data_IF_137495929689
#
_entry.id   IF_137495929689
#
_cell.length_a   1.000
_cell.length_b   1.000
_cell.length_c   1.000
_cell.angle_alpha   90.00
_cell.angle_beta   90.00
_cell.angle_gamma   90.00
#
_symmetry.space_group_name_H-M   'P 1'
#
loop_
_entity.id
_entity.type
_entity.pdbx_description
1 polymer ?
#
# COMPACT_ATOMS: atom_id res chain seq x y z
N UNK A 1 31.15 -9.86 -21.20
CA UNK A 1 31.13 -8.70 -22.53
C UNK A 1 31.33 -7.65 -21.96
N UNK A 2 31.83 -6.71 -22.73
CA UNK A 2 32.62 -5.58 -22.27
C UNK A 2 31.60 -4.10 -22.53
N UNK A 3 31.80 -3.10 -21.92
CA UNK A 3 31.18 -2.16 -22.13
C UNK A 3 31.05 -1.46 -23.52
N UNK A 4 31.89 -1.71 -24.66
CA UNK A 4 31.69 -1.10 -25.94
C UNK A 4 30.78 -2.09 -26.33
N UNK A 5 30.98 -3.42 -26.06
CA UNK A 5 29.44 -4.36 -26.81
C UNK A 5 28.39 -3.98 -26.76
N UNK A 6 27.91 -3.31 -25.02
CA UNK A 6 27.14 -3.24 -24.85
C UNK A 6 26.45 -2.05 -25.45
N UNK A 7 27.32 -0.85 -25.78
CA UNK A 7 27.19 0.61 -26.31
C UNK A 7 26.85 0.02 -27.61
N UNK A 8 27.78 -0.31 -28.40
CA UNK A 8 27.19 -0.94 -29.60
C UNK A 8 25.74 -0.99 -29.97
N UNK A 9 25.70 -2.62 -28.92
CA UNK A 9 24.05 -3.24 -29.18
C UNK A 9 23.40 -2.23 -28.79
N UNK A 10 23.32 -1.38 -27.29
CA UNK A 10 22.14 -0.52 -27.20
C UNK A 10 22.08 0.97 -28.11
N UNK A 11 23.13 1.38 -29.42
CA UNK A 11 22.75 2.36 -30.23
C UNK A 11 22.35 2.07 -31.16
N UNK A 12 22.45 0.13 -32.09
CA UNK A 12 21.73 -0.63 -32.94
C UNK A 12 20.32 -0.94 -32.60
N UNK A 13 20.20 -1.27 -31.25
CA UNK A 13 18.33 -1.44 -30.93
C UNK A 13 17.85 -0.29 -30.59
N UNK A 14 17.86 1.10 -30.51
CA UNK A 14 17.33 1.90 -30.01
C UNK A 14 16.64 3.05 -30.93
N UNK A 15 15.73 3.17 -30.86
CA UNK A 15 14.56 3.69 -31.54
C UNK A 15 15.23 5.75 -31.68
N UNK A 16 15.92 5.49 -30.39
CA UNK A 16 16.44 7.33 -30.74
C UNK A 16 17.65 7.44 -29.83
N UNK A 17 18.99 7.66 -30.47
CA UNK A 17 20.37 7.54 -29.91
C UNK A 17 20.43 8.37 -28.68
N UNK A 18 19.76 9.79 -28.60
CA UNK A 18 19.91 10.38 -27.60
C UNK A 18 18.85 10.15 -26.05
N UNK A 19 18.00 9.23 -26.21
CA UNK A 19 17.13 8.85 -25.30
C UNK A 19 17.23 7.53 -24.89
N UNK A 20 18.26 6.95 -24.50
CA UNK A 20 18.75 5.31 -24.11
C UNK A 20 18.41 5.38 -22.77
N UNK A 21 17.66 3.98 -22.52
CA UNK A 21 18.05 4.10 -21.26
C UNK A 21 19.46 3.39 -20.27
N UNK A 22 19.65 4.02 -19.19
CA UNK A 22 21.22 3.94 -18.60
C UNK A 22 21.38 2.68 -17.71
N UNK A 23 22.15 1.82 -17.84
CA UNK A 23 22.01 0.84 -16.73
C UNK A 23 23.38 0.66 -15.89
N UNK A 24 24.09 2.08 -15.85
CA UNK A 24 25.07 1.91 -14.57
C UNK A 24 23.75 1.84 -13.26
N UNK A 25 24.92 1.50 -12.11
CA UNK A 25 24.09 0.91 -11.17
C UNK A 25 23.78 2.47 -10.30
N UNK A 26 23.79 3.34 -10.71
CA UNK A 26 23.20 4.54 -10.33
C UNK A 26 21.77 5.15 -11.18
N UNK A 27 21.23 4.75 -12.23
CA UNK A 27 20.85 4.98 -12.92
C UNK A 27 19.88 4.31 -13.27
N UNK A 28 19.78 2.54 -13.35
CA UNK A 28 19.65 1.43 -13.35
C UNK A 28 18.02 1.19 -14.28
N UNK A 29 18.53 1.60 -15.37
CA UNK A 29 17.69 1.96 -16.59
C UNK A 29 16.39 2.94 -16.22
N UNK A 30 16.48 3.46 -14.54
CA UNK A 30 15.07 4.23 -15.01
C UNK A 30 15.34 5.86 -15.53
N UNK A 31 17.08 6.31 -15.94
CA UNK A 31 17.35 7.58 -16.76
C UNK A 31 17.65 6.90 -18.33
N UNK A 32 17.20 8.26 -19.00
CA UNK A 32 17.62 7.83 -20.23
C UNK A 32 18.37 8.93 -20.80
N UNK A 33 19.71 8.99 -21.30
CA UNK A 33 20.65 9.76 -22.25
C UNK A 33 21.27 9.55 -23.63
N UNK A 34 22.13 9.68 -23.68
CA UNK A 34 22.86 9.84 -25.32
C UNK A 34 24.45 8.38 -24.86
N UNK A 35 24.67 7.96 -25.75
CA UNK A 35 25.60 7.05 -25.68
C UNK A 35 26.87 7.48 -24.88
N UNK A 36 27.05 8.72 -25.62
CA UNK A 36 28.49 9.50 -24.68
C UNK A 36 28.09 9.68 -23.39
N UNK A 37 27.26 10.28 -22.25
CA UNK A 37 26.50 10.15 -21.32
C UNK A 37 26.62 8.95 -20.51
N UNK A 38 25.88 7.63 -21.43
CA UNK A 38 25.96 6.42 -20.56
C UNK A 38 27.28 5.69 -20.30
N UNK A 39 28.47 5.97 -21.54
CA UNK A 39 29.65 5.58 -21.24
C UNK A 39 30.42 5.72 -20.32
N UNK A 40 30.01 7.38 -20.12
CA UNK A 40 30.75 8.25 -18.46
C UNK A 40 30.55 7.34 -17.37
N UNK A 41 28.70 7.40 -17.33
CA UNK A 41 27.93 6.85 -16.55
C UNK A 41 28.37 5.05 -15.90
N UNK A 42 28.66 4.24 -16.69
CA UNK A 42 28.87 2.89 -16.38
C UNK A 42 30.67 2.96 -16.33
N UNK A 43 31.47 3.89 -16.85
CA UNK A 43 32.95 3.48 -16.32
C UNK A 43 32.92 4.22 -15.06
N UNK A 44 32.32 5.43 -14.08
CA UNK A 44 32.21 5.94 -13.04
C UNK A 44 31.17 5.20 -11.88
N UNK A 45 30.67 4.22 -12.26
CA UNK A 45 29.15 3.60 -11.50
C UNK A 45 29.27 2.52 -11.71
N UNK A 46 30.00 1.30 -12.85
CA UNK A 46 29.61 0.37 -13.13
C UNK A 46 28.04 0.12 -13.67
N UNK A 47 28.04 -1.20 -14.18
CA UNK A 47 26.44 -1.71 -14.58
C UNK A 47 25.76 -1.93 -13.28
N UNK A 48 24.55 -1.84 -13.27
CA UNK A 48 23.50 -2.39 -12.12
C UNK A 48 23.56 -3.73 -12.29
N UNK A 49 24.17 -4.23 -10.99
CA UNK A 49 23.85 -5.67 -10.34
C UNK A 49 22.79 -6.09 -10.99
N UNK A 50 23.05 -7.48 -11.31
CA UNK A 50 22.41 -8.22 -12.00
C UNK A 50 21.52 -8.29 -13.58
N UNK A 51 22.12 -6.89 -13.85
CA UNK A 51 21.63 -6.78 -15.44
C UNK A 51 22.94 -7.26 -16.68
N UNK A 52 22.56 -8.57 -16.61
CA UNK A 52 23.51 -9.56 -17.35
C UNK A 52 22.81 -9.62 -18.76
N UNK A 53 21.45 -9.70 -18.75
CA UNK A 53 20.39 -9.72 -20.39
C UNK A 53 19.94 -8.45 -20.23
N UNK A 54 20.42 -7.99 -21.64
CA UNK A 54 20.11 -6.54 -22.44
C UNK A 54 18.25 -6.46 -22.55
N UNK A 55 17.74 -7.00 -22.15
CA UNK A 55 15.93 -6.46 -22.28
C UNK A 55 15.47 -5.06 -22.45
N UNK A 56 16.14 -4.13 -22.24
CA UNK A 56 15.47 -2.84 -21.83
C UNK A 56 16.20 -2.42 -23.27
N UNK A 57 17.02 -3.26 -23.64
CA UNK A 57 18.08 -2.81 -24.96
C UNK A 57 17.86 -3.33 -26.48
N UNK A 58 16.69 -4.38 -26.25
CA UNK A 58 16.12 -5.21 -27.28
C UNK A 58 16.61 -6.53 -27.08
N UNK A 59 17.49 -7.07 -26.46
CA UNK A 59 17.46 -8.39 -26.41
C UNK A 59 16.41 -9.23 -25.61
N UNK A 60 16.06 -10.48 -26.43
CA UNK A 60 15.39 -11.45 -26.58
C UNK A 60 15.89 -12.65 -25.79
N UNK A 61 15.54 -12.96 -24.52
CA UNK A 61 15.71 -13.87 -23.37
C UNK A 61 15.34 -15.05 -24.78
N UNK A 62 16.30 -15.99 -24.72
CA UNK A 62 16.88 -16.82 -25.32
C UNK A 62 15.87 -18.33 -24.52
N UNK A 63 14.80 -19.41 -24.93
CA UNK A 63 14.41 -20.32 -24.68
C UNK A 63 15.10 -21.37 -24.39
N UNK A 64 15.36 -21.88 -22.84
CA UNK A 64 15.87 -23.04 -22.75
C UNK A 64 14.56 -24.25 -22.84
N UNK A 65 15.07 -25.68 -22.60
CA UNK A 65 14.16 -26.75 -23.21
C UNK A 65 12.73 -27.13 -22.35
N UNK A 66 11.91 -27.60 -23.31
CA UNK A 66 10.67 -27.92 -23.14
C UNK A 66 10.76 -29.50 -21.99
N UNK A 67 9.99 -29.79 -21.25
CA UNK A 67 10.05 -30.24 -20.05
C UNK A 67 8.08 -31.00 -20.42
N UNK A 68 8.18 -31.89 -20.26
CA UNK A 68 6.88 -33.06 -20.99
C UNK A 68 5.86 -33.07 -20.12
N UNK A 69 4.61 -33.17 -20.97
CA UNK A 69 3.48 -33.47 -20.28
C UNK A 69 3.59 -34.81 -19.11
N UNK A 70 2.68 -34.32 -17.92
CA UNK A 70 2.01 -35.18 -17.33
C UNK A 70 0.36 -35.26 -16.98
N UNK A 71 0.20 -36.34 -16.99
CA UNK A 71 -1.62 -36.49 -17.27
C UNK A 71 -2.23 -36.65 -15.81
N UNK A 72 -2.87 -35.53 -15.48
CA UNK A 72 -3.68 -36.05 -14.07
C UNK A 72 -4.85 -37.04 -13.93
N UNK A 73 -5.09 -37.51 -13.08
CA UNK A 73 -6.20 -38.87 -12.91
C UNK A 73 -7.24 -37.87 -11.92
N UNK A 74 -8.57 -38.76 -12.24
CA UNK A 74 -9.83 -37.92 -12.15
C UNK A 74 -10.26 -37.48 -10.49
N UNK A 75 -11.12 -36.74 -10.73
CA UNK A 75 -11.72 -36.11 -9.66
C UNK A 75 -12.96 -36.49 -8.38
N UNK A 76 -12.83 -37.56 -7.36
CA UNK A 76 -14.06 -37.52 -6.59
C UNK A 76 -14.85 -36.42 -6.07
N UNK A 77 -16.22 -36.35 -6.59
CA UNK A 77 -17.25 -35.00 -5.92
C UNK A 77 -17.10 -35.21 -4.43
N UNK A 78 -17.26 -34.07 -3.35
CA UNK A 78 -17.77 -33.80 -2.00
C UNK A 78 -18.90 -33.60 -1.91
N UNK A 79 -19.90 -33.77 -1.58
CA UNK A 79 -21.29 -33.31 -1.05
C UNK A 79 -21.29 -31.66 -0.81
N UNK A 80 -22.26 -30.51 -1.25
CA UNK A 80 -22.43 -29.16 -0.95
C UNK A 80 -22.48 -29.11 0.76
N UNK A 81 -22.72 -28.17 1.72
CA UNK A 81 -23.14 -28.24 2.88
C UNK A 81 -24.24 -27.41 2.47
N UNK A 82 -25.29 -27.31 3.74
CA UNK A 82 -26.53 -26.43 3.55
C UNK A 82 -26.29 -25.01 3.47
N UNK A 83 -27.54 -24.13 3.08
CA UNK A 83 -27.32 -22.74 2.66
C UNK A 83 -27.05 -22.19 4.60
N UNK A 84 -26.52 -21.78 4.94
CA UNK A 84 -26.33 -20.80 6.11
C UNK A 84 -26.97 -19.49 6.19
N UNK A 85 -28.16 -19.30 6.85
CA UNK A 85 -28.86 -17.48 6.64
C UNK A 85 -27.90 -17.03 7.74
N UNK A 86 -27.66 -16.07 6.97
CA UNK A 86 -26.61 -15.05 7.13
C UNK A 86 -27.37 -13.78 7.98
N UNK A 87 -27.40 -12.94 9.05
CA UNK A 87 -28.27 -12.14 9.34
C UNK A 87 -27.77 -10.81 8.43
N UNK A 88 -29.63 -10.23 8.12
CA UNK A 88 -29.81 -9.05 7.19
C UNK A 88 -29.56 -8.31 8.33
N UNK A 89 -29.33 -7.78 9.56
CA UNK A 89 -29.07 -6.84 10.12
C UNK A 89 -27.40 -5.66 10.08
N UNK A 90 -26.77 -6.88 9.48
CA UNK A 90 -25.35 -6.33 9.39
C UNK A 90 -25.08 -5.30 7.65
N UNK A 91 -26.23 -6.29 7.00
CA UNK A 91 -25.82 -5.48 5.79
C UNK A 91 -26.62 -4.41 5.48
N UNK A 92 -27.90 -4.03 6.22
CA UNK A 92 -29.11 -3.20 6.39
C UNK A 92 -27.87 -1.49 6.56
N UNK A 93 -26.98 -1.75 8.02
CA UNK A 93 -26.48 -0.59 8.45
C UNK A 93 -25.31 -0.23 7.36
N UNK A 94 -24.60 -0.72 6.58
CA UNK A 94 -23.39 -0.46 5.86
C UNK A 94 -23.67 -0.20 4.85
N UNK A 95 -25.37 -0.91 3.99
CA UNK A 95 -25.88 -0.02 2.66
C UNK A 95 -26.73 1.45 3.15
N UNK A 96 -27.24 1.60 4.36
CA UNK A 96 -27.60 2.96 4.85
C UNK A 96 -27.00 4.04 5.04
N UNK A 97 -25.17 3.68 5.30
CA UNK A 97 -24.14 4.08 5.66
C UNK A 97 -23.71 5.00 4.12
N UNK A 98 -23.67 4.01 3.11
CA UNK A 98 -23.60 3.76 1.56
C UNK A 98 -24.33 4.80 1.06
N UNK A 99 -25.71 4.41 1.16
CA UNK A 99 -26.52 5.68 0.78
C UNK A 99 -25.86 6.74 1.19
N UNK A 100 -26.00 7.22 2.67
CA UNK A 100 -25.89 8.22 2.88
C UNK A 100 -24.79 9.01 2.66
N UNK A 101 -23.34 8.46 2.66
CA UNK A 101 -22.37 8.88 1.75
C UNK A 101 -22.54 9.19 0.02
N UNK A 102 -23.20 8.26 -0.67
CA UNK A 102 -23.69 8.85 -1.79
C UNK A 102 -24.19 10.05 -2.34
N UNK A 103 -25.04 10.47 -1.18
CA UNK A 103 -26.07 11.29 -1.20
C UNK A 103 -25.01 12.69 -0.48
N UNK A 104 -24.01 12.74 -0.01
CA UNK A 104 -23.79 13.47 0.52
C UNK A 104 -22.24 13.57 -0.30
N UNK A 105 -22.21 12.82 -1.15
CA UNK A 105 -20.87 12.90 -2.20
C UNK A 105 -21.45 13.54 -3.70
N UNK A 106 -22.97 13.22 -3.45
CA UNK A 106 -23.95 14.31 -4.76
C UNK A 106 -23.84 15.02 -4.69
N UNK A 107 -24.22 15.67 -3.15
CA UNK A 107 -24.47 16.53 -2.91
C UNK A 107 -24.03 18.70 -3.33
N UNK A 108 -24.43 19.35 -3.85
CA UNK A 108 -23.66 20.14 -4.60
C UNK A 108 -23.34 21.20 -3.77
N UNK A 109 -22.00 21.63 -3.73
CA UNK A 109 -21.97 22.73 -2.93
C UNK A 109 -22.94 24.05 -2.58
N UNK A 110 -23.15 24.43 -3.56
CA UNK A 110 -24.22 25.25 -3.44
C UNK A 110 -24.98 25.44 -4.66
N UNK A 111 -26.52 25.36 -4.34
CA UNK A 111 -27.35 25.67 -6.00
C UNK A 111 -27.04 25.78 -7.11
N UNK A 112 -26.89 25.42 -7.96
CA UNK A 112 -25.70 25.35 -9.33
C UNK A 112 -24.61 25.31 -9.17
N UNK A 113 -23.87 24.99 -8.17
CA UNK A 113 -22.57 24.30 -8.63
C UNK A 113 -22.15 23.26 -9.58
N UNK A 114 -21.18 23.68 -10.02
CA UNK A 114 -20.58 22.22 -10.89
C UNK A 114 -19.79 21.19 -9.79
N UNK A 115 -19.54 21.91 -8.67
CA UNK A 115 -18.54 21.03 -7.92
C UNK A 115 -19.93 20.27 -6.64
N UNK A 116 -19.43 19.42 -6.54
CA UNK A 116 -19.84 18.83 -4.99
C UNK A 116 -19.05 18.88 -3.70
N UNK A 117 -20.16 18.86 -2.58
CA UNK A 117 -19.32 19.41 -1.38
C UNK A 117 -18.07 18.62 -0.84
N UNK A 118 -17.84 17.24 -1.52
CA UNK A 118 -17.20 16.13 -1.44
C UNK A 118 -15.83 16.39 -2.26
N UNK A 119 -16.08 16.62 -3.16
CA UNK A 119 -14.89 17.21 -4.21
C UNK A 119 -14.29 18.67 -3.83
N UNK A 120 -15.32 19.53 -3.57
CA UNK A 120 -14.45 20.67 -3.03
C UNK A 120 -13.80 20.37 -1.73
N UNK A 121 -14.42 19.86 -0.85
CA UNK A 121 -13.72 19.55 0.02
C UNK A 121 -12.31 18.31 0.27
N UNK A 122 -11.86 17.33 -1.01
CA UNK A 122 -11.01 17.30 -1.01
C UNK A 122 -10.10 18.08 -1.63
N UNK A 123 -10.35 19.05 -3.02
CA UNK A 123 -9.52 19.77 -3.21
C UNK A 123 -8.52 20.64 -2.26
N UNK A 124 -9.72 21.46 -1.59
CA UNK A 124 -8.94 21.96 -0.23
C UNK A 124 -8.26 20.76 0.60
N UNK A 125 -8.55 19.92 0.87
CA UNK A 125 -7.59 19.12 1.58
C UNK A 125 -5.95 18.56 0.92
N UNK A 126 -6.57 18.43 0.13
CA UNK A 126 -5.11 17.90 -0.24
C UNK A 126 -4.53 19.26 -1.17
N UNK A 127 -4.97 20.54 -0.99
CA UNK A 127 -4.17 21.72 -1.18
C UNK A 127 -4.09 21.91 0.23
N UNK A 128 -4.04 21.73 1.07
CA UNK A 128 -3.80 21.86 2.85
C UNK A 128 -2.51 21.35 2.71
N UNK A 129 -2.56 19.92 2.39
CA UNK A 129 -1.71 18.95 2.71
C UNK A 129 -0.29 18.94 1.72
N UNK A 130 -0.33 19.65 0.35
CA UNK A 130 0.47 19.87 -0.37
C UNK A 130 1.53 21.17 -0.15
N UNK A 131 0.93 21.66 0.91
CA UNK A 131 1.20 23.43 1.05
C UNK A 131 1.80 23.41 2.44
N UNK A 132 1.21 22.12 2.87
CA UNK A 132 1.57 22.58 4.52
C UNK A 132 1.19 23.13 5.64
N UNK A 133 -0.29 23.77 5.46
CA UNK A 133 -1.02 24.22 5.66
C UNK A 133 -1.59 23.65 7.22
N UNK A 134 -0.74 25.01 8.35
CA UNK A 134 -1.59 24.59 10.06
C UNK A 134 -3.33 24.21 9.68
N UNK A 135 -3.89 23.42 10.59
CA UNK A 135 -5.32 23.38 11.01
C UNK A 135 -5.88 24.82 11.26
N UNK A 136 -5.10 25.57 12.12
CA UNK A 136 -5.78 26.69 12.08
C UNK A 136 -5.66 27.42 10.65
N UNK A 137 -5.06 27.57 10.01
CA UNK A 137 -4.42 28.49 9.02
C UNK A 137 -5.72 28.28 8.00
N UNK A 138 -6.13 26.67 7.94
CA UNK A 138 -6.80 26.31 6.64
C UNK A 138 -7.96 26.15 7.59
N UNK A 139 -8.40 26.59 8.96
CA UNK A 139 -9.88 26.52 9.88
C UNK A 139 -10.11 28.14 8.74
N UNK A 140 -8.85 29.17 9.03
CA UNK A 140 -9.28 30.63 8.85
C UNK A 140 -9.64 30.79 7.13
N UNK A 141 -9.23 29.73 6.21
CA UNK A 141 -9.63 29.36 5.05
C UNK A 141 -10.96 28.86 4.84
N UNK A 142 -11.17 28.23 5.32
CA UNK A 142 -12.67 27.62 4.78
C UNK A 142 -13.43 28.83 5.44
N UNK A 143 -13.68 29.58 6.66
CA UNK A 143 -14.45 30.56 7.00
C UNK A 143 -14.32 31.49 5.82
N UNK A 144 -12.96 32.35 5.38
CA UNK A 144 -13.13 33.02 4.15
C UNK A 144 -13.37 32.44 2.64
N UNK A 145 -13.50 31.56 2.85
CA UNK A 145 -13.83 31.03 1.39
C UNK A 145 -15.34 30.51 1.49
N UNK A 146 -16.09 30.54 2.75
CA UNK A 146 -17.11 29.99 2.88
C UNK A 146 -18.34 31.45 2.77
N UNK A 147 -17.48 32.70 3.63
CA UNK A 147 -18.16 33.92 3.41
C UNK A 147 -18.33 34.62 1.92
N UNK A 148 -17.13 34.32 0.53
CA UNK A 148 -17.41 34.20 -0.38
C UNK A 148 -18.23 33.87 -1.27
N UNK A 149 -19.19 32.42 -1.24
CA UNK A 149 -19.82 31.66 -1.57
C UNK A 149 -21.62 32.32 -1.29
N UNK A 150 -22.22 32.18 -2.09
CA UNK A 150 -23.66 31.99 -1.71
C UNK A 150 -24.10 31.12 0.25
N UNK A 151 -25.01 32.33 0.62
CA UNK A 151 -25.10 31.97 1.69
C UNK A 151 -25.57 30.38 2.05
N UNK A 152 -26.49 29.46 1.10
CA UNK A 152 -26.66 28.21 1.40
C UNK A 152 -25.60 27.14 1.26
N UNK A 153 -24.18 27.84 1.40
CA UNK A 153 -23.03 26.94 0.44
C UNK A 153 -22.80 25.63 1.55
N UNK A 154 -22.28 24.40 1.57
CA UNK A 154 -22.31 23.23 2.06
C UNK A 154 -20.59 23.38 2.61
N UNK A 155 -20.20 23.79 2.64
CA UNK A 155 -18.53 24.13 2.63
C UNK A 155 -18.12 23.84 4.51
N UNK A 156 -17.90 22.99 5.07
CA UNK A 156 -17.42 23.33 6.41
C UNK A 156 -16.61 24.42 7.05
N UNK A 157 -17.53 24.78 8.14
CA UNK A 157 -16.65 26.12 8.94
C UNK A 157 -15.37 25.65 9.39
N UNK A 158 -15.05 25.06 9.40
CA UNK A 158 -13.81 24.36 9.99
C UNK A 158 -12.91 22.89 10.17
N UNK A 159 -11.71 22.90 10.29
CA UNK A 159 -10.92 21.73 10.33
C UNK A 159 -11.59 19.97 10.78
N UNK A 160 -12.75 20.78 11.81
CA UNK A 160 -13.11 19.42 12.61
C UNK A 160 -14.45 19.15 11.98
N UNK A 161 -14.97 19.60 11.45
CA UNK A 161 -16.16 19.25 10.23
C UNK A 161 -15.76 18.90 8.82
N UNK A 162 -14.78 19.92 9.05
CA UNK A 162 -14.05 18.89 7.54
C UNK A 162 -13.43 17.37 7.47
N UNK A 163 -13.45 17.15 8.54
CA UNK A 163 -12.24 15.79 8.61
C UNK A 163 -13.46 14.51 9.04
N UNK A 164 -14.52 15.38 9.49
CA UNK A 164 -15.94 14.59 9.82
C UNK A 164 -16.64 14.08 8.59
N UNK A 165 -16.48 14.86 7.55
CA UNK A 165 -17.21 14.91 6.18
C UNK A 165 -16.18 13.58 5.51
N UNK A 166 -14.87 13.82 5.62
CA UNK A 166 -13.63 12.63 5.07
C UNK A 166 -13.98 11.24 5.84
N UNK A 167 -13.75 11.72 7.05
CA UNK A 167 -14.29 9.97 7.86
C UNK A 167 -15.36 9.37 7.23
N UNK A 168 -16.20 9.84 6.83
CA UNK A 168 -17.60 9.25 6.06
C UNK A 168 -16.71 8.53 5.07
N UNK A 169 -15.50 9.22 4.14
CA UNK A 169 -15.25 8.01 3.13
C UNK A 169 -15.04 6.71 3.67
N UNK A 170 -14.44 6.14 4.91
CA UNK A 170 -13.66 4.95 5.30
C UNK A 170 -12.62 4.83 5.51
N UNK A 171 -12.19 6.29 5.21
CA UNK A 171 -10.29 6.49 5.76
C UNK A 171 -9.87 6.76 6.93
N UNK A 172 -10.96 6.63 8.14
CA UNK A 172 -10.33 6.52 9.24
C UNK A 172 -9.30 6.02 9.44
N UNK A 173 -8.56 6.31 10.60
CA UNK A 173 -7.54 5.92 11.08
C UNK A 173 -7.59 5.49 13.05
N UNK A 174 -6.90 4.34 13.14
CA UNK A 174 -6.64 4.02 14.65
C UNK A 174 -5.48 4.35 15.22
N UNK A 175 -5.57 4.77 16.77
CA UNK A 175 -4.40 5.42 17.24
C UNK A 175 -4.16 4.20 18.08
N UNK A 176 -2.84 3.58 17.77
CA UNK A 176 -2.63 2.79 19.37
C UNK A 176 -1.52 3.17 19.91
N UNK A 177 -2.12 2.87 21.30
CA UNK A 177 -0.11 3.28 21.95
C UNK A 177 0.89 2.38 22.17
N UNK A 178 1.96 2.59 21.94
CA UNK A 178 2.99 1.51 22.29
C UNK A 178 3.89 2.34 23.22
N UNK A 179 4.95 0.92 23.44
CA UNK A 179 6.18 1.22 24.83
C UNK A 179 6.66 2.20 23.71
N UNK A 180 7.68 3.03 24.73
CA UNK A 180 8.43 4.07 24.18
C UNK A 180 9.81 3.20 24.09
N UNK A 181 9.87 1.84 24.31
CA UNK A 181 10.97 1.24 23.66
C UNK A 181 10.39 -0.43 23.08
N UNK A 182 9.48 0.22 22.51
CA UNK A 182 9.10 -0.63 21.14
C UNK A 182 8.71 -2.03 21.53
N UNK A 183 8.03 -2.70 22.88
CA UNK A 183 8.15 -3.48 23.30
C UNK A 183 6.63 -4.21 23.09
N UNK A 184 5.27 -3.97 23.08
CA UNK A 184 4.23 -3.82 22.97
C UNK A 184 3.38 -2.83 22.46
N UNK A 185 2.12 -2.99 22.30
CA UNK A 185 1.18 -2.22 21.93
C UNK A 185 0.74 -2.19 22.33
N UNK A 186 -0.72 -1.30 22.97
CA UNK A 186 -1.15 -0.88 24.26
C UNK A 186 -2.84 -1.14 23.75
N UNK A 187 -3.00 -2.44 22.84
CA UNK A 187 -4.41 -3.11 22.45
C UNK A 187 -4.28 -4.60 23.28
N UNK A 188 -6.09 -4.96 22.95
CA UNK A 188 -6.43 -6.37 23.44
C UNK A 188 -5.90 -6.54 24.47
N UNK A 189 -5.39 -7.41 24.99
CA UNK A 189 -4.81 -7.80 26.61
C UNK A 189 -3.56 -6.75 27.38
N UNK A 190 -3.65 -6.04 26.83
CA UNK A 190 -2.39 -4.91 26.88
C UNK A 190 -3.11 -3.31 27.21
N UNK A 191 -4.79 -3.34 26.60
CA UNK A 191 -5.50 -2.63 26.31
C UNK A 191 -5.33 -1.49 27.27
N UNK A 192 -5.76 -1.80 28.78
CA UNK A 192 -6.01 -0.96 30.00
C UNK A 192 -4.74 -0.81 30.79
N UNK A 193 -3.57 -1.58 30.08
CA UNK A 193 -2.11 -1.00 30.81
C UNK A 193 -1.12 0.24 30.93
N UNK A 194 -0.96 0.89 32.11
CA UNK A 194 -0.67 2.39 32.19
C UNK A 194 1.15 2.11 32.33
N UNK A 195 1.57 0.71 32.60
CA UNK A 195 2.68 0.41 32.43
C UNK A 195 2.98 -0.69 31.70
N UNK A 196 4.66 -0.39 30.85
CA UNK A 196 4.82 -1.67 30.14
C UNK A 196 5.07 -2.53 30.64
N UNK A 197 4.38 -4.11 30.38
CA UNK A 197 4.96 -5.37 31.00
C UNK A 197 6.20 -6.10 30.74
N UNK A 198 6.77 -5.81 29.70
CA UNK A 198 8.12 -6.18 29.83
C UNK A 198 9.16 -5.69 30.36
N UNK A 199 9.32 -3.69 29.83
CA UNK A 199 10.47 -2.94 30.30
C UNK A 199 9.89 -1.85 31.43
N UNK A 200 8.40 -2.27 31.97
CA UNK A 200 8.20 -1.55 33.24
C UNK A 200 8.16 0.31 32.65
N UNK A 201 8.74 0.94 31.36
CA UNK A 201 8.16 2.04 31.28
C UNK A 201 6.61 2.59 31.13
N UNK A 202 6.62 3.84 31.51
CA UNK A 202 5.21 4.33 31.69
C UNK A 202 4.57 4.09 30.04
N UNK A 203 3.48 4.23 30.05
CA UNK A 203 2.75 4.36 29.03
C UNK A 203 2.40 6.08 28.48
N UNK A 204 2.63 6.63 29.45
CA UNK A 204 2.22 7.95 29.30
C UNK A 204 3.67 8.92 29.46
N UNK A 205 3.65 10.18 28.80
CA UNK A 205 4.57 10.69 28.17
C UNK A 205 4.82 11.54 29.93
N UNK A 206 6.05 11.69 30.19
CA UNK A 206 6.66 12.34 31.43
C UNK A 206 6.73 14.12 31.21
N UNK A 207 6.78 14.58 32.43
CA UNK A 207 7.09 16.04 32.55
C UNK A 207 8.82 16.03 32.53
N UNK A 208 9.08 16.88 32.77
CA UNK A 208 10.67 17.33 33.39
C UNK A 208 10.67 16.90 34.33
N UNK A 209 10.08 17.14 35.04
CA UNK A 209 10.19 16.67 36.53
C UNK A 209 9.31 15.21 37.05
N UNK A 210 9.78 14.42 35.91
CA UNK A 210 9.30 12.76 36.10
C UNK A 210 7.61 12.33 36.02
N UNK A 211 7.25 13.54 36.42
CA UNK A 211 5.26 13.48 36.43
C UNK A 211 4.66 12.95 35.12
N UNK A 212 4.04 11.82 35.25
CA UNK A 212 2.79 11.24 34.07
C UNK A 212 2.18 12.36 33.58
N UNK A 213 2.04 12.44 32.26
CA UNK A 213 1.18 13.52 31.40
C UNK A 213 -0.04 12.33 31.13
N UNK A 214 -1.14 11.81 32.49
CA UNK A 214 -2.15 11.06 32.14
C UNK A 214 -3.05 11.12 30.62
N UNK A 215 -3.61 10.53 29.78
CA UNK A 215 -3.99 10.48 28.43
C UNK A 215 -2.79 11.58 27.69
N UNK A 216 -2.04 11.56 27.79
CA UNK A 216 -0.88 12.00 26.69
C UNK A 216 0.06 10.61 26.33
N UNK A 217 0.14 9.84 25.69
CA UNK A 217 0.62 8.41 25.14
C UNK A 217 2.11 9.00 25.05
N UNK A 218 3.03 8.47 25.23
CA UNK A 218 4.77 8.59 25.42
C UNK A 218 5.33 8.22 23.80
N UNK A 219 4.60 7.13 23.55
CA UNK A 219 4.62 6.63 21.68
C UNK A 219 3.11 6.41 21.32
N UNK A 220 2.67 6.64 19.67
CA UNK A 220 1.53 6.35 19.14
C UNK A 220 2.33 5.97 17.70
N UNK A 221 1.20 5.05 17.25
CA UNK A 221 1.18 4.35 16.01
C UNK A 221 -0.14 4.88 14.94
N UNK A 222 -0.49 5.22 14.15
CA UNK A 222 -1.30 5.26 13.28
C UNK A 222 -1.39 3.45 12.41
N UNK A 223 -3.03 3.33 12.72
CA UNK A 223 -3.15 1.90 12.21
C UNK A 223 -4.24 2.37 11.12
N UNK A 224 -4.19 1.88 9.78
CA UNK A 224 -5.45 2.63 8.61
C UNK A 224 -5.56 1.23 8.33
N UNK A 225 -7.31 0.84 8.65
CA UNK A 225 -7.77 -0.11 8.56
C UNK A 225 -7.99 -0.65 7.02
N UNK A 226 -7.59 -2.19 6.62
CA UNK A 226 -7.36 -2.31 5.11
C UNK A 226 -8.46 -2.65 4.67
N UNK A 227 -9.68 -3.63 5.29
CA UNK A 227 -10.46 -4.18 4.92
C UNK A 227 -11.57 -3.19 4.14
N UNK A 228 -12.21 -1.90 4.70
CA UNK A 228 -12.97 -1.15 4.08
C UNK A 228 -12.39 -0.32 3.11
N UNK A 229 -10.79 -0.39 3.14
CA UNK A 229 -10.45 0.53 1.44
C UNK A 229 -10.16 -0.63 0.33
N UNK A 230 -9.93 -1.63 0.56
CA UNK A 230 -10.39 -2.97 -0.08
C UNK A 230 -12.03 -2.90 -0.94
N UNK A 231 -13.10 -2.53 0.32
CA UNK A 231 -14.44 -2.66 -0.13
C UNK A 231 -14.49 -1.49 -0.66
N UNK A 232 -14.01 -0.63 -0.59
CA UNK A 232 -14.39 0.98 -1.49
C UNK A 232 -13.44 0.71 -2.88
N UNK A 233 -12.48 0.02 -3.07
CA UNK A 233 -12.17 -0.54 -4.45
C UNK A 233 -12.89 -0.63 -5.26
N UNK A 234 -13.36 -1.92 -4.27
CA UNK A 234 -14.32 -2.60 -5.56
C UNK A 234 -16.19 -2.07 -5.49
N UNK A 235 -16.19 -0.62 -4.80
CA UNK A 235 -17.51 -0.08 -5.21
C UNK A 235 -16.78 1.40 -6.51
N UNK A 236 -16.30 1.73 -6.97
CA UNK A 236 -15.98 1.83 -8.31
C UNK A 236 -16.22 0.88 -9.20
N UNK A 237 -16.74 1.34 -10.22
CA UNK A 237 -17.47 0.38 -11.77
C UNK A 237 -15.53 -0.39 -12.43
N UNK A 238 -15.14 1.07 -12.57
CA UNK A 238 -13.84 1.21 -13.29
C UNK A 238 -12.89 1.02 -12.42
N UNK A 239 -12.83 0.57 -10.99
CA UNK A 239 -11.46 0.36 -10.44
C UNK A 239 -12.04 -1.24 -10.13
N UNK A 240 -13.08 -1.57 -9.80
CA UNK A 240 -13.97 -3.03 -9.94
C UNK A 240 -13.29 -3.87 -10.80
N UNK A 241 -13.22 -3.58 -12.21
CA UNK A 241 -13.18 -4.08 -13.16
C UNK A 241 -11.42 -4.02 -13.22
N UNK A 242 -11.07 -2.88 -13.44
CA UNK A 242 -9.01 -3.28 -13.46
C UNK A 242 -9.09 -4.43 -12.20
N UNK A 243 -9.45 -4.49 -11.05
CA UNK A 243 -9.23 -5.44 -10.01
C UNK A 243 -8.93 -7.11 -10.53
N UNK A 244 -10.07 -7.55 -11.54
CA UNK A 244 -10.01 -8.53 -12.65
C UNK A 244 -9.32 -8.56 -13.35
N UNK A 245 -8.27 -7.78 -13.98
CA UNK A 245 -7.40 -7.56 -15.33
C UNK A 245 -6.37 -8.45 -15.31
N UNK A 246 -6.13 -9.41 -14.18
CA UNK A 246 -4.82 -9.99 -14.16
C UNK A 246 -5.52 -11.20 -15.00
N UNK A 247 -6.84 -11.82 -14.65
CA UNK A 247 -7.63 -13.14 -15.16
C UNK A 247 -8.37 -12.78 -16.59
N UNK A 248 -8.73 -11.70 -17.02
CA UNK A 248 -9.60 -11.17 -17.81
C UNK A 248 -8.46 -10.88 -19.17
N UNK A 249 -7.68 -10.06 -18.83
CA UNK A 249 -6.54 -9.50 -20.03
C UNK A 249 -5.39 -9.53 -19.93
N UNK A 250 -4.69 -10.50 -19.40
CA UNK A 250 -3.48 -10.66 -19.42
C UNK A 250 -3.30 -11.64 -20.77
N UNK A 251 -2.02 -11.21 -21.11
CA UNK A 251 -1.25 -11.81 -22.04
C UNK A 251 -0.69 -13.13 -21.41
N UNK A 252 -0.84 -14.33 -22.22
CA UNK A 252 -0.06 -15.33 -21.45
C UNK A 252 0.91 -16.26 -22.94
N UNK A 253 1.59 -15.12 -23.16
CA UNK A 253 2.94 -15.95 -24.00
C UNK A 253 4.30 -16.57 -23.12
N UNK A 254 3.88 -16.34 -21.80
CA UNK A 254 5.08 -17.28 -21.03
C UNK A 254 6.13 -16.32 -20.91
N UNK A 255 6.26 -15.10 -21.13
CA UNK A 255 6.71 -14.09 -20.80
C UNK A 255 6.39 -13.45 -19.22
N UNK A 256 7.58 -13.03 -18.36
CA UNK A 256 6.91 -12.20 -16.83
C UNK A 256 7.52 -10.97 -17.51
N UNK A 257 5.90 -10.54 -17.18
CA UNK A 257 6.00 -8.79 -17.16
C UNK A 257 5.00 -7.95 -15.94
N UNK A 258 4.22 -9.45 -14.75
CA UNK A 258 3.67 -8.46 -13.87
C UNK A 258 4.11 -9.56 -12.95
N UNK A 259 4.05 -9.66 -11.86
CA UNK A 259 3.56 -10.72 -10.33
C UNK A 259 2.98 -11.54 -10.79
N UNK A 260 1.89 -11.42 -11.62
CA UNK A 260 0.96 -12.65 -11.84
C UNK A 260 1.27 -13.34 -13.02
N UNK A 261 2.58 -13.03 -13.11
CA UNK A 261 3.49 -14.33 -14.64
C UNK A 261 4.22 -15.01 -13.31
N UNK A 262 4.33 -14.87 -12.41
CA UNK A 262 5.44 -15.73 -11.37
C UNK A 262 5.04 -16.96 -11.04
N UNK A 263 5.76 -17.45 -10.65
CA UNK A 263 5.28 -18.91 -10.38
C UNK A 263 4.88 -18.95 -8.79
N UNK A 264 4.95 -18.06 -8.02
CA UNK A 264 4.49 -17.98 -6.83
C UNK A 264 3.30 -17.33 -7.06
N UNK A 265 2.83 -16.77 -7.91
CA UNK A 265 1.39 -16.42 -8.18
C UNK A 265 0.60 -17.86 -8.43
N UNK A 266 1.48 -18.17 -8.83
CA UNK A 266 0.60 -20.33 -9.89
C UNK A 266 0.34 -21.16 -8.70
N UNK A 267 1.70 -21.09 -7.80
CA UNK A 267 2.01 -22.07 -6.98
C UNK A 267 0.27 -21.63 -6.13
N UNK A 268 0.32 -20.17 -5.86
CA UNK A 268 -1.27 -20.19 -4.75
C UNK A 268 -2.43 -20.29 -5.57
N UNK A 269 -2.68 -20.35 -6.54
CA UNK A 269 -3.75 -20.52 -7.26
C UNK A 269 -3.80 -22.61 -7.51
N UNK A 270 -2.87 -23.03 -7.99
CA UNK A 270 -2.65 -24.66 -7.70
C UNK A 270 -2.81 -25.25 -6.30
N UNK A 271 -2.11 -24.54 -4.87
CA UNK A 271 -2.66 -24.80 -3.87
C UNK A 271 -4.17 -24.51 -3.08
N UNK A 272 -4.45 -23.44 -3.17
CA UNK A 272 -6.05 -22.94 -2.61
C UNK A 272 -6.34 -22.90 -3.68
N UNK A 273 -7.41 -23.68 -4.43
CA UNK A 273 -8.21 -23.46 -5.88
C UNK A 273 -9.28 -22.64 -5.78
N UNK A 274 -9.91 -22.53 -4.38
CA UNK A 274 -11.10 -22.08 -3.94
C UNK A 274 -10.85 -20.69 -3.94
N UNK A 275 -9.40 -20.49 -3.38
CA UNK A 275 -8.94 -18.84 -3.38
C UNK A 275 -8.84 -18.73 -4.84
N UNK A 276 -8.20 -19.04 -5.89
CA UNK A 276 -7.68 -18.86 -7.27
C UNK A 276 -8.43 -18.74 -8.29
N UNK A 277 -10.01 -19.31 -8.11
CA UNK A 277 -11.38 -19.38 -8.72
C UNK A 277 -11.77 -18.13 -8.69
N UNK A 278 -11.89 -17.53 -7.84
CA UNK A 278 -12.37 -15.96 -7.75
C UNK A 278 -11.49 -15.08 -7.74
N UNK A 279 -11.26 -14.65 -9.32
CA UNK A 279 -10.49 -13.24 -9.96
C UNK A 279 -10.74 -12.23 -8.68
N UNK A 280 -11.40 -12.00 -8.16
CA UNK A 280 -11.54 -10.55 -7.02
C UNK A 280 -10.88 -10.92 -5.83
N UNK A 281 -10.61 -11.66 -5.31
CA UNK A 281 -9.57 -11.91 -4.48
C UNK A 281 -8.22 -11.87 -4.39
N UNK A 282 -7.70 -11.00 -3.67
CA UNK A 282 -6.45 -9.99 -4.00
C UNK A 282 -5.46 -10.60 -3.38
N UNK A 283 -4.31 -10.47 -3.92
CA UNK A 283 -2.71 -10.84 -3.82
C UNK A 283 -2.14 -9.75 -3.89
N UNK A 284 -1.37 -9.37 -2.45
CA UNK A 284 -0.97 -8.30 -2.30
C UNK A 284 0.71 -8.74 -2.18
N UNK A 285 1.47 -7.37 -2.12
CA UNK A 285 2.94 -7.21 -1.52
C UNK A 285 2.66 -6.20 -0.45
N UNK A 286 3.86 -6.44 0.33
CA UNK A 286 3.98 -5.26 1.45
C UNK A 286 5.46 -4.56 1.09
N UNK A 287 5.53 -3.59 1.44
CA UNK A 287 7.11 -2.39 1.24
C UNK A 287 6.90 -1.71 2.44
N UNK A 288 8.08 -1.10 2.86
CA UNK A 288 8.42 -0.75 4.50
C UNK A 288 9.62 -0.33 4.39
N UNK A 289 10.01 0.96 4.64
CA UNK A 289 11.20 1.78 5.10
C UNK A 289 11.52 2.71 5.72
N UNK A 290 12.27 3.09 6.33
CA UNK A 290 12.80 4.24 6.93
C UNK A 290 12.58 5.87 6.25
N UNK A 291 11.63 6.29 6.43
CA UNK A 291 11.72 8.01 5.32
C UNK A 291 11.95 9.24 6.72
N UNK A 292 13.07 10.04 6.13
CA UNK A 292 12.65 11.12 6.76
C UNK A 292 12.48 12.26 6.22
N UNK A 293 10.53 12.58 6.64
CA UNK A 293 9.99 13.56 6.16
C UNK A 293 10.58 14.97 6.26
N UNK A 294 11.29 14.88 6.70
CA UNK A 294 12.26 16.63 7.42
C UNK A 294 13.10 17.00 6.29
N UNK A 295 13.24 17.07 5.29
CA UNK A 295 14.44 17.23 4.81
C UNK A 295 15.55 18.63 4.57
N UNK A 296 15.21 19.34 5.66
CA UNK A 296 15.61 20.71 5.94
C UNK A 296 17.01 20.57 6.42
N UNK A 297 17.77 19.31 5.98
CA UNK A 297 18.86 19.46 7.14
C UNK A 297 18.96 19.49 8.21
N UNK A 298 18.78 20.21 9.38
CA UNK A 298 18.57 20.13 10.68
C UNK A 298 18.09 19.13 11.55
N UNK A 299 17.76 18.16 10.94
CA UNK A 299 17.26 16.56 11.78
C UNK A 299 17.42 15.57 10.68
N UNK A 300 18.95 15.39 10.91
CA UNK A 300 19.55 13.91 10.12
C UNK A 300 19.35 12.55 10.99
N UNK A 301 18.11 12.56 11.83
CA UNK A 301 18.24 11.67 12.87
C UNK A 301 16.72 11.31 13.19
N UNK A 302 15.37 11.91 11.91
CA UNK A 302 14.11 11.51 12.40
C UNK A 302 14.04 10.33 11.55
N UNK A 303 13.29 9.34 11.95
CA UNK A 303 13.04 8.38 10.61
C UNK A 303 11.37 7.76 11.24
N UNK A 304 10.59 8.03 10.09
CA UNK A 304 9.30 7.59 10.28
C UNK A 304 9.06 5.92 9.31
N UNK A 305 8.17 5.50 9.91
CA UNK A 305 8.04 3.88 8.92
C UNK A 305 6.81 3.95 8.53
N UNK A 306 6.64 4.19 7.01
CA UNK A 306 5.20 3.57 6.78
C UNK A 306 5.04 2.11 5.99
N UNK A 307 3.95 1.69 6.25
CA UNK A 307 3.69 0.38 5.90
C UNK A 307 2.93 0.43 4.67
N UNK A 308 3.49 0.34 3.49
CA UNK A 308 2.79 0.45 2.29
C UNK A 308 2.25 -1.51 1.66
N UNK A 309 1.12 -1.59 1.68
CA UNK A 309 0.28 -2.64 0.66
C UNK A 309 0.41 -2.14 -1.02
N UNK A 310 0.66 -3.01 -1.69
CA UNK A 310 -0.02 -3.03 -3.06
C UNK A 310 -0.48 -4.09 -3.50
N UNK A 311 -1.64 -3.69 -4.11
CA UNK A 311 -2.46 -4.53 -4.65
C UNK A 311 -2.17 -5.40 -6.51
N UNK A 312 -1.57 -6.40 -6.41
CA UNK A 312 -1.23 -6.55 -7.49
C UNK A 312 -1.93 -7.88 -8.51
N UNK A 313 -3.11 -7.33 -8.54
CA UNK A 313 -4.17 -7.48 -9.17
C UNK A 313 -4.86 -6.54 -10.28
N UNK A 314 -4.49 -5.34 -10.11
CA UNK A 314 -4.39 -4.38 -10.88
C UNK A 314 -3.40 -4.34 -11.91
N UNK A 315 -3.37 -4.02 -13.21
CA UNK A 315 -2.62 -4.13 -14.14
C UNK A 315 -1.32 -3.03 -14.17
N UNK A 316 -0.16 -3.81 -14.45
CA UNK A 316 1.23 -2.92 -14.53
C UNK A 316 1.12 -1.84 -14.39
N UNK A 317 0.58 -0.84 -15.14
CA UNK A 317 0.51 0.32 -15.60
C UNK A 317 0.01 1.19 -14.12
N UNK A 318 -0.71 0.58 -13.04
CA UNK A 318 -1.90 1.19 -12.22
C UNK A 318 -1.07 0.54 -10.81
N UNK A 319 -0.83 -0.44 -10.60
CA UNK A 319 -0.59 -1.20 -9.44
C UNK A 319 0.66 -0.50 -8.72
N UNK A 320 1.56 0.49 -9.21
CA UNK A 320 2.53 1.11 -8.63
C UNK A 320 2.67 2.56 -8.36
N UNK A 321 1.49 2.85 -9.28
CA UNK A 321 0.90 4.47 -9.42
C UNK A 321 0.55 4.39 -7.61
N UNK A 322 0.49 5.78 -7.01
CA UNK A 322 0.58 6.95 -6.01
C UNK A 322 -1.22 6.03 -5.38
N UNK A 323 -1.84 6.38 -6.28
CA UNK A 323 -3.22 6.52 -5.63
C UNK A 323 -3.44 5.08 -5.11
N UNK A 324 -3.05 3.96 -6.17
CA UNK A 324 -3.53 2.61 -5.73
C UNK A 324 -2.39 2.03 -4.79
N UNK A 325 -1.11 2.77 -4.19
CA UNK A 325 -0.32 2.54 -3.09
C UNK A 325 -1.13 2.43 -1.49
N UNK A 326 -1.47 1.63 -1.06
CA UNK A 326 -2.36 1.61 0.30
C UNK A 326 -1.04 1.96 1.66
N UNK A 327 -1.40 3.46 2.00
CA UNK A 327 -0.61 3.51 3.46
C UNK A 327 -0.92 2.27 4.51
N UNK A 328 -1.27 1.23 4.90
CA UNK A 328 -1.84 0.32 6.27
C UNK A 328 -1.20 0.86 7.77
N UNK A 329 0.28 1.29 7.97
CA UNK A 329 0.64 1.58 9.26
C UNK A 329 1.60 2.83 9.31
N UNK A 330 1.64 3.71 9.95
CA UNK A 330 2.77 5.05 9.86
C UNK A 330 2.85 4.64 11.26
N UNK A 331 4.36 4.47 11.57
CA UNK A 331 5.40 4.63 12.75
C UNK A 331 6.02 5.79 12.86
N UNK A 332 5.73 6.87 13.71
CA UNK A 332 6.56 8.16 13.68
C UNK A 332 7.80 7.99 14.10
N UNK A 333 8.92 8.40 14.09
CA UNK A 333 10.04 8.43 14.60
C UNK A 333 10.25 9.28 16.12
N UNK A 334 11.03 9.59 16.89
CA UNK A 334 12.26 9.97 15.57
C UNK A 334 13.43 8.50 15.48
N UNK A 335 12.82 7.59 16.05
CA UNK A 335 13.66 6.12 16.18
C UNK A 335 13.12 5.28 15.30
N UNK A 336 13.62 4.40 14.63
CA UNK A 336 13.20 3.27 13.68
C UNK A 336 12.87 1.96 14.57
N UNK A 337 11.74 1.48 14.77
CA UNK A 337 11.26 0.00 15.51
C UNK A 337 11.86 -0.93 15.21
N UNK A 338 13.44 -1.01 14.42
CA UNK A 338 14.51 -1.91 14.27
C UNK A 338 13.92 -3.03 14.43
N UNK A 339 14.20 -4.28 14.81
CA UNK A 339 13.51 -5.57 14.81
C UNK A 339 12.63 -5.90 15.88
N UNK A 340 12.07 -4.93 16.06
CA UNK A 340 10.54 -4.76 16.65
C UNK A 340 9.30 -4.47 15.70
N UNK A 341 9.50 -4.11 14.74
CA UNK A 341 8.79 -4.38 13.62
C UNK A 341 7.09 -4.99 13.66
N UNK A 342 7.52 -6.04 14.38
CA UNK A 342 6.46 -6.88 14.28
C UNK A 342 5.71 -6.60 15.27
N UNK A 343 5.67 -6.03 16.08
CA UNK A 343 4.70 -5.12 17.27
C UNK A 343 3.93 -4.55 16.30
N UNK A 344 4.26 -3.64 15.47
CA UNK A 344 3.49 -2.72 14.66
C UNK A 344 2.89 -3.42 13.68
N UNK A 345 3.03 -4.38 13.28
CA UNK A 345 2.68 -5.36 12.20
C UNK A 345 1.13 -5.46 12.53
N UNK A 346 0.96 -6.27 13.69
CA UNK A 346 0.02 -6.81 14.60
C UNK A 346 -1.35 -6.87 13.65
N UNK A 347 -1.76 -5.37 13.95
CA UNK A 347 -3.33 -5.27 13.59
C UNK A 347 -3.84 -5.58 12.09
N UNK A 348 -2.53 -5.25 11.36
CA UNK A 348 -2.24 -5.52 9.60
C UNK A 348 -2.69 -6.95 9.41
N UNK A 349 -1.77 -7.67 10.50
CA UNK A 349 -1.69 -9.38 10.32
C UNK A 349 -3.10 -9.22 10.75
N UNK A 350 -3.66 -9.38 11.66
CA UNK A 350 -4.62 -10.08 12.49
C UNK A 350 -6.14 -9.63 10.93
N UNK A 351 -6.53 -8.06 10.46
CA UNK A 351 -6.84 -7.81 9.37
C UNK A 351 -6.64 -8.89 8.51
N UNK A 352 -5.44 -9.37 7.87
CA UNK A 352 -4.93 -10.26 6.75
C UNK A 352 -4.92 -11.69 7.12
N UNK A 353 -5.06 -11.69 8.40
CA UNK A 353 -5.62 -13.60 8.45
C UNK A 353 -7.10 -13.70 8.56
N UNK A 354 -7.79 -12.25 8.90
CA UNK A 354 -9.38 -12.66 8.77
C UNK A 354 -9.82 -12.75 7.52
N UNK A 355 -8.78 -12.03 6.77
CA UNK A 355 -9.03 -12.38 5.21
C UNK A 355 -8.77 -13.25 4.43
N UNK A 356 -8.11 -13.87 4.93
CA UNK A 356 -7.33 -15.17 4.30
C UNK A 356 -8.41 -16.32 4.74
N UNK A 357 -8.35 -16.59 6.14
CA UNK A 357 -9.38 -17.75 7.03
C UNK A 357 -10.70 -17.62 6.95
N UNK A 358 -11.42 -16.95 6.86
CA UNK A 358 -13.01 -16.35 6.94
C UNK A 358 -13.31 -15.54 5.23
N UNK A 359 -12.31 -14.52 5.40
CA UNK A 359 -12.89 -13.67 3.70
C UNK A 359 -13.93 -11.96 4.89
N UNK A 360 -14.17 -11.37 4.12
CA UNK A 360 -14.94 -10.32 4.40
C UNK A 360 -16.50 -10.34 3.45
N UNK A 361 -17.35 -10.95 3.77
CA UNK A 361 -18.87 -10.72 3.50
C UNK A 361 -19.26 -9.95 3.05
N UNK A 362 -20.30 -10.42 1.97
CA UNK A 362 -20.62 -9.03 1.35
C UNK A 362 -20.47 -8.09 0.75
N UNK A 363 -19.22 -8.22 0.20
CA UNK A 363 -18.55 -6.92 -0.59
C UNK A 363 -19.42 -7.05 -2.18
N UNK A 364 -19.75 -5.82 -1.77
CA UNK A 364 -20.44 -5.33 -2.99
C UNK A 364 -19.36 -4.76 -4.46
N UNK A 365 -19.06 -5.45 -5.53
CA UNK A 365 -18.33 -5.60 -6.87
C UNK A 365 -19.52 -4.44 -7.67
N UNK A 366 -19.22 -3.27 -8.24
CA UNK A 366 -20.18 -2.55 -8.86
C UNK A 366 -20.32 -2.41 -10.36
N UNK A 367 -19.26 -3.02 -10.38
CA UNK A 367 -19.06 -3.70 -11.82
C UNK A 367 -19.68 -4.61 -12.23
N UNK A 368 -19.77 -5.78 -11.73
CA UNK A 368 -20.52 -7.05 -12.04
C UNK A 368 -21.86 -6.79 -11.40
N UNK A 369 -22.22 -6.13 -10.67
CA UNK A 369 -23.21 -5.79 -9.69
C UNK A 369 -23.55 -6.99 -9.03
N UNK A 370 -22.86 -7.67 -8.26
CA UNK A 370 -22.79 -8.52 -7.55
C UNK A 370 -21.96 -8.54 -6.17
N UNK A 371 -22.46 -9.39 -5.20
CA UNK A 371 -21.84 -9.29 -3.93
C UNK A 371 -21.17 -10.56 -3.77
N UNK A 372 -20.04 -10.56 -2.81
CA UNK A 372 -19.38 -11.54 -3.56
C UNK A 372 -18.14 -11.96 -1.46
N UNK A 373 -17.66 -12.61 -1.31
CA UNK A 373 -16.57 -12.97 -0.08
C UNK A 373 -15.31 -12.72 -0.43
N UNK A 374 -14.69 -11.55 -0.14
CA UNK A 374 -13.46 -11.04 -0.49
C UNK A 374 -12.16 -11.66 0.27
N UNK A 375 -11.28 -12.18 0.01
CA UNK A 375 -10.05 -12.85 0.58
C UNK A 375 -9.26 -12.34 -0.15
N UNK A 376 -8.14 -12.44 0.76
CA UNK A 376 -6.50 -11.52 0.18
C UNK A 376 -5.35 -12.80 0.91
N UNK A 377 -4.14 -12.11 0.11
CA UNK A 377 -3.07 -13.10 0.31
C UNK A 377 -2.06 -12.28 0.51
N UNK A 378 -0.85 -12.27 1.48
CA UNK A 378 0.40 -11.28 1.15
C UNK A 378 1.74 -12.26 0.78
N UNK A 379 1.76 -12.06 -0.50
CA UNK A 379 2.94 -12.95 -1.27
C UNK A 379 3.47 -12.27 -1.36
N UNK A 380 4.29 -11.09 -1.02
CA UNK A 380 5.63 -10.81 -1.14
C UNK A 380 5.60 -9.46 -0.36
N UNK A 381 6.98 -8.96 -0.07
CA UNK A 381 7.58 -7.76 0.80
C UNK A 381 8.37 -7.21 -0.04
N UNK A 382 8.83 -6.27 -0.56
CA UNK A 382 9.21 -5.53 -1.47
C UNK A 382 10.43 -3.97 -0.39
N UNK A 383 11.47 -4.87 -0.27
CA UNK A 383 12.12 -3.55 1.12
C UNK A 383 13.57 -3.56 0.33
N UNK A 384 13.92 -2.56 0.55
CA UNK A 384 15.76 -2.94 0.57
C UNK A 384 16.44 -3.56 1.58
N UNK A 385 17.70 -4.20 1.53
CA UNK A 385 18.35 -4.73 1.94
C UNK A 385 18.30 -4.50 3.97
N UNK A 386 18.28 -3.43 4.58
CA UNK A 386 18.10 -2.89 5.71
C UNK A 386 16.83 -3.81 5.95
N UNK A 387 15.67 -3.28 5.47
CA UNK A 387 14.01 -3.39 5.81
C UNK A 387 13.99 -4.61 5.89
N UNK A 388 14.66 -5.51 4.65
CA UNK A 388 14.50 -6.97 4.81
C UNK A 388 15.39 -7.09 5.72
N UNK A 389 16.01 -7.05 6.74
CA UNK A 389 16.80 -7.60 8.03
C UNK A 389 15.70 -7.35 9.24
N UNK A 390 15.11 -6.04 9.10
CA UNK A 390 14.34 -6.17 10.38
C UNK A 390 12.74 -6.73 10.26
N UNK A 391 12.50 -7.11 8.51
CA UNK A 391 11.02 -7.97 8.36
C UNK A 391 11.28 -9.11 8.48
N UNK A 392 12.78 -10.02 8.30
CA UNK A 392 12.95 -11.27 8.42
C UNK A 392 13.35 -11.63 9.78
N UNK A 393 13.89 -10.57 10.97
CA UNK A 393 14.28 -11.07 12.06
C UNK A 393 16.23 -11.27 11.86
N UNK A 394 16.29 -11.62 10.62
CA UNK A 394 17.85 -11.68 10.36
C UNK A 394 18.63 -10.96 10.83
N UNK A 395 19.79 -10.93 11.44
CA UNK A 395 20.85 -9.50 10.90
C UNK A 395 21.42 -9.51 9.96
N UNK A 396 21.34 -8.25 9.14
CA UNK A 396 22.35 -7.79 8.05
C UNK A 396 23.09 -6.63 8.15
N UNK A 397 24.23 -6.82 9.18
CA UNK A 397 25.61 -6.36 9.61
C UNK A 397 26.26 -7.36 10.14
N UNK A 398 27.66 -7.34 9.03
CA UNK A 398 28.34 -8.24 9.66
C UNK A 398 28.64 -9.26 9.07
N UNK A 399 30.04 -10.02 9.41
CA UNK A 399 30.74 -11.28 8.80
C UNK A 399 29.90 -12.19 8.28
N UNK A 400 28.78 -12.35 9.04
CA UNK A 400 27.87 -13.69 8.73
C UNK A 400 25.91 -12.92 8.40
N UNK A 401 26.05 -11.92 7.42
CA UNK A 401 25.25 -11.56 7.18
C UNK A 401 24.37 -11.90 6.05
N UNK A 402 23.96 -12.71 5.27
CA UNK A 402 22.93 -12.80 4.87
C UNK A 402 22.03 -13.71 4.43
N UNK A 403 20.92 -12.60 4.74
CA UNK A 403 19.52 -13.10 5.10
C UNK A 403 18.48 -14.19 3.75
N UNK A 404 19.55 -14.31 2.60
CA UNK A 404 19.11 -15.36 1.23
C UNK A 404 19.42 -16.71 1.58
N UNK A 405 20.43 -16.84 2.27
CA UNK A 405 20.82 -18.15 2.11
C UNK A 405 21.11 -18.63 3.71
#
# INVERSE_FOLDING_TARGET
MGVENFLIYAEENSEDRNKIPCPCGRCANFKKFSIKTIRGHIYDNGFCLGYVHWVWHGETASTGPKSSSASCPPKEQAPDPPPEQASDEASEQDQEHFRRFIADAEQPLYEGSDCTKLESMLKLHNWKSRFGITDSAFTNLLSSVGSLLPKENMLPNNVYEAKKTLSNLGLEYIKFHSCPNDCVLYRGVHADATKCPKCRLSRWKLTKKGEERVNLPAKVMWYFPIIPRFKHMFKSPSTAELMCWHAQQRTQDGKMRHPTDSPSWKNIDYRWPSFGSEPRNLRLALSTDGVNPHNNGLSNRYSCWPVILVTYNLPPWLCMKRKFMMLSILVPGPHEPSNNIDIYLQPMIDDLKNLWEEGEPNVYDAYNKSFFTLKAVLIWTINDFPAYGNLSGCVNKGYKCYPVC
#
